data_IF_472425186258
#
_entry.id   IF_472425186258
#
_cell.length_a   1.000
_cell.length_b   1.000
_cell.length_c   1.000
_cell.angle_alpha   90.00
_cell.angle_beta   90.00
_cell.angle_gamma   90.00
#
_symmetry.space_group_name_H-M   'P 1'
#
loop_
_entity.id
_entity.type
_entity.pdbx_description
1 polymer ?
#
# COMPACT_ATOMS: atom_id res chain seq x y z
N UNK A 1 -16.88 18.89 9.57
CA UNK A 1 -16.39 18.01 8.46
C UNK A 1 -16.00 18.58 6.84
N UNK A 2 -15.04 18.81 6.36
CA UNK A 2 -14.97 19.59 5.35
C UNK A 2 -15.77 18.59 4.10
N UNK A 3 -16.63 19.01 3.38
CA UNK A 3 -17.04 18.47 2.60
C UNK A 3 -16.68 18.67 0.83
N UNK A 4 -16.11 17.64 -0.15
CA UNK A 4 -16.29 17.63 -1.14
C UNK A 4 -17.35 17.45 -2.01
N UNK A 5 -17.06 17.71 -3.50
CA UNK A 5 -17.56 17.24 -4.60
C UNK A 5 -16.84 17.05 -6.08
N UNK A 6 -17.38 15.69 -6.34
CA UNK A 6 -16.57 15.32 -7.47
C UNK A 6 -17.90 15.32 -8.61
N UNK A 7 -17.76 16.13 -9.48
CA UNK A 7 -18.52 16.26 -11.33
C UNK A 7 -18.30 14.92 -11.83
N UNK A 8 -17.22 14.27 -11.70
CA UNK A 8 -16.72 13.33 -12.76
C UNK A 8 -14.98 13.53 -13.25
N UNK A 9 -15.12 14.92 -13.28
CA UNK A 9 -13.83 15.91 -13.51
C UNK A 9 -13.65 16.79 -13.10
N UNK A 10 -12.18 16.95 -13.24
CA UNK A 10 -11.77 19.02 -12.56
C UNK A 10 -11.11 19.11 -13.79
N UNK A 11 -10.62 20.43 -13.98
CA UNK A 11 -9.78 20.98 -15.16
C UNK A 11 -8.60 21.56 -14.05
N UNK A 12 -7.45 21.58 -14.53
CA UNK A 12 -6.48 22.09 -13.89
C UNK A 12 -5.32 22.71 -15.03
N UNK A 13 -5.11 23.75 -15.19
CA UNK A 13 -4.46 24.66 -16.10
C UNK A 13 -4.64 23.86 -17.59
N UNK A 14 -5.90 24.08 -17.82
CA UNK A 14 -6.72 23.62 -19.24
C UNK A 14 -6.40 21.63 -19.15
N UNK A 15 -5.73 21.19 -19.00
CA UNK A 15 -5.93 19.83 -18.41
C UNK A 15 -6.90 19.19 -17.73
N UNK A 16 -7.52 18.10 -18.39
CA UNK A 16 -8.77 17.59 -17.70
C UNK A 16 -8.38 16.03 -16.84
N UNK A 17 -8.24 15.88 -15.56
CA UNK A 17 -8.54 14.97 -14.90
C UNK A 17 -9.90 14.37 -14.74
N UNK A 18 -10.29 12.75 -15.22
CA UNK A 18 -11.23 12.73 -14.96
C UNK A 18 -11.37 11.43 -14.12
N UNK A 19 -12.39 11.14 -13.32
CA UNK A 19 -12.50 10.15 -12.21
C UNK A 19 -12.11 8.56 -13.46
N UNK A 20 -12.34 7.86 -12.74
CA UNK A 20 -12.46 6.53 -13.46
C UNK A 20 -13.54 6.11 -13.77
N UNK A 21 -14.84 6.50 -13.02
CA UNK A 21 -16.67 5.78 -13.27
C UNK A 21 -17.00 6.81 -13.17
N UNK A 22 -18.41 6.73 -12.79
CA UNK A 22 -19.56 7.77 -12.96
C UNK A 22 -19.10 8.98 -11.82
N UNK A 23 -19.53 10.41 -11.90
CA UNK A 23 -19.42 11.54 -10.59
C UNK A 23 -20.14 10.78 -9.33
N UNK A 24 -19.18 11.06 -8.29
CA UNK A 24 -19.10 10.47 -7.13
C UNK A 24 -19.97 11.72 -6.23
N UNK A 25 -20.43 12.59 -6.74
CA UNK A 25 -20.96 13.86 -6.21
C UNK A 25 -20.76 14.10 -4.94
N UNK A 26 -20.99 14.65 -3.68
CA UNK A 26 -21.00 14.91 -2.40
C UNK A 26 -20.35 13.81 -1.56
N UNK A 27 -18.84 14.40 -1.50
CA UNK A 27 -18.14 13.20 -0.79
C UNK A 27 -17.55 13.88 0.69
N UNK A 28 -17.51 13.44 1.70
CA UNK A 28 -16.43 12.95 2.42
C UNK A 28 -15.26 12.75 2.46
N UNK A 29 -13.99 12.81 3.19
CA UNK A 29 -12.52 12.50 3.12
C UNK A 29 -12.23 10.33 2.98
N UNK A 30 -13.76 9.91 4.11
CA UNK A 30 -14.06 8.80 4.45
C UNK A 30 -14.48 8.24 2.50
N UNK A 31 -15.35 8.78 2.10
CA UNK A 31 -15.82 8.43 0.75
C UNK A 31 -15.07 8.40 -0.44
N UNK A 32 -14.20 9.39 -0.55
CA UNK A 32 -13.14 9.93 -1.27
C UNK A 32 -12.74 8.72 -1.62
N UNK A 33 -11.80 8.41 -0.28
CA UNK A 33 -10.71 7.21 -0.16
C UNK A 33 -11.48 6.01 -0.46
N UNK A 34 -12.52 5.65 -0.26
CA UNK A 34 -13.36 4.42 -0.43
C UNK A 34 -13.67 4.62 -1.72
N UNK A 35 -13.61 5.64 -2.71
CA UNK A 35 -14.19 5.49 -4.17
C UNK A 35 -12.81 6.14 -4.74
N UNK A 36 -11.83 5.81 -4.04
CA UNK A 36 -10.72 6.04 -5.17
C UNK A 36 -11.02 7.71 -5.76
N UNK A 37 -11.31 8.50 -5.58
CA UNK A 37 -11.97 10.01 -6.27
C UNK A 37 -10.84 10.76 -6.72
N UNK A 38 -10.37 10.32 -8.09
CA UNK A 38 -9.15 11.27 -8.26
C UNK A 38 -9.49 12.41 -8.51
N UNK A 39 -10.76 13.51 -8.72
CA UNK A 39 -11.31 14.66 -8.36
C UNK A 39 -10.76 15.17 -7.04
N UNK A 40 -11.20 14.60 -6.04
CA UNK A 40 -10.71 14.95 -4.87
C UNK A 40 -9.81 14.55 -4.25
N UNK A 41 -8.75 13.82 -4.84
CA UNK A 41 -7.13 13.55 -4.12
C UNK A 41 -6.85 15.23 -5.19
N UNK A 42 -6.96 15.15 -6.55
CA UNK A 42 -6.84 16.21 -7.18
C UNK A 42 -6.58 17.71 -6.51
N UNK A 43 -7.87 18.14 -6.11
CA UNK A 43 -8.45 18.85 -4.61
C UNK A 43 -7.34 19.27 -3.85
N UNK A 44 -7.15 18.09 -3.39
CA UNK A 44 -6.23 17.77 -2.22
C UNK A 44 -4.94 17.98 -2.47
N UNK A 45 -4.40 17.73 -3.30
CA UNK A 45 -2.74 17.69 -3.71
C UNK A 45 -2.62 19.36 -3.71
N UNK A 46 -3.49 20.23 -4.74
CA UNK A 46 -3.48 21.44 -5.29
C UNK A 46 -3.39 22.52 -4.32
N UNK A 47 -4.53 22.03 -2.97
CA UNK A 47 -4.31 22.69 -1.79
C UNK A 47 -3.52 22.63 -0.48
N UNK A 48 -2.90 21.22 -0.61
CA UNK A 48 -1.14 21.16 0.08
C UNK A 48 -0.27 21.62 -0.60
N UNK A 49 0.05 22.08 -1.89
CA UNK A 49 0.68 22.58 -2.78
C UNK A 49 2.02 21.31 -2.55
N UNK A 50 3.10 22.23 -3.48
CA UNK A 50 3.72 21.35 -4.35
C UNK A 50 4.85 21.00 -3.40
N UNK A 51 5.30 22.38 -2.39
CA UNK A 51 6.44 22.17 -0.52
C UNK A 51 6.07 21.37 -0.07
N UNK A 52 5.01 21.31 0.76
CA UNK A 52 3.94 20.65 1.42
C UNK A 52 4.13 19.15 0.90
N UNK A 53 3.61 18.92 -0.34
CA UNK A 53 3.43 17.45 -1.30
C UNK A 53 4.59 16.85 -0.63
N UNK A 54 6.09 17.52 -1.60
CA UNK A 54 7.03 17.08 -1.90
C UNK A 54 7.86 16.72 -0.11
N UNK A 55 7.69 17.56 0.66
CA UNK A 55 8.03 17.01 2.09
C UNK A 55 7.47 15.81 2.67
N UNK A 56 6.12 15.61 2.57
CA UNK A 56 5.84 14.31 3.29
C UNK A 56 6.23 13.24 1.69
N UNK A 57 6.19 13.25 0.36
CA UNK A 57 6.70 12.16 -0.33
C UNK A 57 8.01 11.95 -0.18
N UNK A 58 8.82 12.66 0.58
CA UNK A 58 10.17 12.71 0.94
C UNK A 58 10.62 12.11 2.42
N UNK A 59 9.51 12.19 3.55
CA UNK A 59 9.31 11.93 4.59
C UNK A 59 8.96 10.33 4.80
N UNK A 60 7.80 10.26 3.60
CA UNK A 60 7.89 8.76 3.71
C UNK A 60 8.53 7.96 2.53
N UNK A 61 9.89 8.64 2.23
CA UNK A 61 11.09 7.80 1.71
C UNK A 61 10.74 7.53 0.17
N UNK A 62 9.76 8.28 0.00
CA UNK A 62 9.45 7.95 -2.10
C UNK A 62 10.74 8.92 -2.27
N UNK A 63 11.06 8.42 -3.55
CA UNK A 63 11.75 9.35 -4.74
C UNK A 63 13.32 8.82 -4.09
N UNK A 64 13.56 7.73 -3.19
CA UNK A 64 15.09 7.51 -2.62
C UNK A 64 15.16 6.05 -2.25
N UNK A 65 16.58 5.54 -2.31
CA UNK A 65 16.67 4.24 -1.92
C UNK A 65 15.95 3.97 -0.41
N UNK A 66 15.53 2.88 -0.17
CA UNK A 66 15.62 2.70 1.14
C UNK A 66 16.78 2.38 1.83
N UNK A 67 17.43 1.85 1.63
CA UNK A 67 18.42 1.73 2.06
C UNK A 67 18.45 -0.17 2.65
N UNK A 68 17.79 -0.66 2.32
CA UNK A 68 17.77 -2.34 2.63
C UNK A 68 18.56 -3.17 2.29
N UNK A 69 19.34 -4.08 2.56
CA UNK A 69 20.20 -4.69 2.62
C UNK A 69 19.98 -5.90 1.58
N UNK A 70 19.71 -5.34 0.29
CA UNK A 70 19.71 -5.92 -0.81
C UNK A 70 20.85 -5.43 -2.19
N UNK A 71 21.58 -5.68 -3.29
CA UNK A 71 21.94 -5.03 -4.24
C UNK A 71 21.18 -4.67 -5.34
N UNK A 72 21.12 -3.70 -5.50
CA UNK A 72 20.45 -3.35 -7.39
C UNK A 72 19.21 -2.71 -6.94
N UNK A 73 19.18 -1.90 -5.52
CA UNK A 73 17.68 -1.28 -5.63
C UNK A 73 17.52 -0.20 -5.92
N UNK A 74 16.67 0.43 -6.96
CA UNK A 74 16.35 1.58 -7.66
C UNK A 74 15.65 2.29 -6.40
N UNK A 75 16.07 3.63 -7.36
CA UNK A 75 15.44 4.72 -6.29
C UNK A 75 14.26 5.51 -6.43
N UNK A 76 13.22 4.85 -7.76
CA UNK A 76 12.42 5.36 -8.13
C UNK A 76 12.03 6.88 -8.99
N UNK A 77 11.11 7.09 -9.52
CA UNK A 77 11.00 7.93 -10.75
C UNK A 77 10.11 9.12 -9.74
N UNK A 78 10.55 10.39 -9.61
CA UNK A 78 9.43 11.19 -9.22
C UNK A 78 9.97 12.75 -10.08
N UNK A 79 9.06 13.16 -10.25
CA UNK A 79 9.56 15.03 -10.94
C UNK A 79 10.01 15.40 -9.76
N UNK A 80 11.06 16.24 -10.27
CA UNK A 80 11.63 17.46 -9.50
C UNK A 80 11.19 18.34 -8.90
N UNK A 81 11.05 19.08 -7.62
CA UNK A 81 10.09 19.71 -6.96
C UNK A 81 10.00 21.09 -7.66
N UNK A 82 11.27 21.43 -8.32
CA UNK A 82 11.59 23.00 -9.04
C UNK A 82 10.88 22.87 -10.47
N UNK A 83 10.38 22.06 -11.03
CA UNK A 83 10.25 21.60 -12.57
C UNK A 83 8.20 21.07 -12.42
N UNK A 84 7.93 20.64 -11.11
CA UNK A 84 6.29 20.37 -11.46
C UNK A 84 5.00 21.48 -11.37
N UNK A 85 4.92 21.19 -12.21
CA UNK A 85 3.02 22.23 -12.66
C UNK A 85 2.50 21.41 -11.98
N UNK A 86 1.24 22.87 -11.75
CA UNK A 86 -0.04 22.34 -10.84
C UNK A 86 -0.97 20.80 -11.36
N UNK A 87 -0.57 20.78 -12.67
CA UNK A 87 -0.88 19.90 -13.97
C UNK A 87 -0.49 18.28 -13.45
N UNK A 88 1.14 18.31 -12.73
CA UNK A 88 1.84 17.18 -12.76
C UNK A 88 1.37 17.07 -10.92
N UNK A 89 1.22 17.95 -10.14
CA UNK A 89 0.81 17.80 -9.12
C UNK A 89 -0.63 17.44 -8.95
N UNK A 90 -1.24 17.75 -9.43
CA UNK A 90 -2.84 16.94 -9.56
C UNK A 90 -2.77 15.91 -9.69
N UNK A 91 -1.92 15.04 -10.63
CA UNK A 91 -1.94 13.84 -11.24
C UNK A 91 -0.61 12.81 -10.54
N UNK A 92 -0.16 13.49 -9.69
CA UNK A 92 0.99 13.04 -8.95
C UNK A 92 0.09 12.31 -7.52
N UNK A 93 -0.83 13.65 -7.15
CA UNK A 93 -2.14 13.47 -6.00
C UNK A 93 -2.99 12.63 -6.18
N UNK A 94 -3.13 12.01 -7.14
CA UNK A 94 -4.18 10.24 -7.30
C UNK A 94 -3.19 9.50 -7.64
N UNK A 95 -2.11 9.20 -7.75
CA UNK A 95 -0.99 8.17 -7.50
C UNK A 95 -0.34 8.20 -9.28
N UNK A 96 -0.48 9.27 -10.18
CA UNK A 96 -0.24 9.20 -11.49
C UNK A 96 0.95 9.89 -11.68
N UNK A 97 2.36 9.55 -12.69
CA UNK A 97 2.87 10.64 -13.19
C UNK A 97 3.85 10.24 -11.84
N UNK A 98 4.07 9.40 -11.61
CA UNK A 98 5.18 9.05 -9.86
C UNK A 98 5.61 7.32 -10.45
N UNK A 99 6.66 7.03 -9.91
CA UNK A 99 7.26 5.32 -10.10
C UNK A 99 8.01 5.35 -8.77
N UNK A 100 6.99 4.48 -8.49
CA UNK A 100 7.91 3.70 -6.76
C UNK A 100 8.04 2.53 -6.69
N UNK A 101 9.21 1.50 -6.19
CA UNK A 101 9.50 0.65 -5.78
C UNK A 101 8.54 0.04 -5.61
N UNK A 102 8.58 -1.64 -5.32
CA UNK A 102 7.74 -1.87 -4.48
C UNK A 102 8.33 -1.81 -2.96
N UNK A 103 9.53 -1.93 -2.67
CA UNK A 103 9.76 -1.43 -1.27
C UNK A 103 9.29 -0.45 -0.99
N UNK A 104 9.67 0.25 -1.54
CA UNK A 104 9.35 1.90 -1.11
C UNK A 104 7.62 1.90 -1.27
N UNK A 105 7.29 1.71 -1.35
CA UNK A 105 5.44 1.32 -1.24
C UNK A 105 5.34 0.96 -0.18
N UNK A 106 6.09 -0.55 0.29
CA UNK A 106 5.09 -0.98 1.38
C UNK A 106 6.03 -0.15 2.58
N UNK A 107 7.29 -0.04 2.55
CA UNK A 107 7.36 1.00 3.69
C UNK A 107 7.04 1.82 3.82
N UNK A 108 6.49 2.82 2.79
CA UNK A 108 5.57 4.13 3.16
C UNK A 108 4.31 3.43 3.52
N UNK A 109 3.73 2.69 3.12
CA UNK A 109 2.10 2.01 3.69
C UNK A 109 2.64 1.35 5.22
N UNK A 110 3.51 0.88 5.31
CA UNK A 110 3.97 0.30 7.19
C UNK A 110 4.04 1.59 7.77
N UNK A 111 4.42 3.12 7.79
CA UNK A 111 4.62 4.24 8.28
C UNK A 111 3.05 4.75 8.34
N UNK A 112 2.33 4.55 7.49
CA UNK A 112 0.74 5.02 7.42
C UNK A 112 0.20 4.19 8.83
N UNK A 113 0.73 2.98 9.22
CA UNK A 113 -0.32 2.28 9.62
C UNK A 113 0.50 1.40 11.03
N UNK A 114 1.47 2.37 11.36
CA UNK A 114 2.44 1.78 12.43
C UNK A 114 3.32 3.18 13.61
N UNK A 115 1.94 3.65 13.72
CA UNK A 115 1.79 5.15 14.32
C UNK A 115 2.98 5.90 13.59
N UNK A 116 2.90 6.23 12.64
CA UNK A 116 3.46 7.15 11.60
C UNK A 116 4.86 7.25 11.53
N UNK A 117 5.49 6.16 11.74
CA UNK A 117 7.31 5.57 11.98
C UNK A 117 7.55 5.38 10.54
N UNK A 118 8.91 5.81 9.58
CA UNK A 118 9.08 5.20 8.65
C UNK A 118 10.56 4.55 9.20
N UNK A 119 10.01 3.09 9.38
CA UNK A 119 11.51 2.24 9.38
C UNK A 119 12.39 2.22 8.28
N UNK A 120 13.40 1.77 8.76
CA UNK A 120 14.29 1.53 7.42
C UNK A 120 14.27 -0.47 7.44
N UNK A 121 13.88 -0.52 6.24
CA UNK A 121 13.71 -1.84 5.98
C UNK A 121 14.96 -3.07 5.92
N UNK A 122 14.51 -4.37 6.12
CA UNK A 122 16.18 -5.03 6.27
C UNK A 122 15.55 -6.34 6.57
N UNK A 123 16.82 -7.68 5.94
CA UNK A 123 16.35 -9.25 5.84
C UNK A 123 17.01 -9.93 6.81
N UNK A 124 18.16 -9.33 6.63
CA UNK A 124 19.06 -9.90 7.37
C UNK A 124 19.06 -9.49 9.04
N UNK A 125 19.04 -10.49 9.65
CA UNK A 125 18.51 -10.03 11.31
C UNK A 125 19.92 -10.13 12.19
N UNK A 126 20.12 -11.15 12.05
CA UNK A 126 21.77 -11.47 12.28
C UNK A 126 22.92 -12.19 11.08
N UNK A 127 24.16 -12.11 11.72
CA UNK A 127 25.19 -12.66 10.98
C UNK A 127 25.84 -13.19 11.95
N UNK A 128 26.41 -14.85 12.25
CA UNK A 128 26.70 -15.53 13.35
C UNK A 128 27.65 -16.48 12.23
N UNK A 129 28.50 -16.93 13.07
CA UNK A 129 29.98 -17.92 12.84
C UNK A 129 29.58 -18.86 13.09
N UNK A 130 30.77 -19.80 12.61
CA UNK A 130 30.35 -21.41 12.89
C UNK A 130 30.05 -22.29 14.37
N UNK A 131 30.25 -21.39 15.09
CA UNK A 131 30.36 -21.76 16.67
C UNK A 131 29.16 -20.94 17.12
N UNK A 132 28.58 -20.62 16.64
CA UNK A 132 27.03 -19.58 16.44
C UNK A 132 27.04 -18.28 17.27
N UNK A 133 28.08 -17.89 17.30
CA UNK A 133 28.31 -16.20 18.16
C UNK A 133 27.60 -15.25 16.90
N UNK A 134 27.46 -14.24 17.36
CA UNK A 134 26.65 -13.45 16.79
C UNK A 134 27.72 -12.15 16.71
N UNK A 135 27.75 -11.82 15.30
CA UNK A 135 29.10 -10.95 14.96
C UNK A 135 28.49 -10.03 14.44
N UNK A 136 27.26 -9.72 14.25
CA UNK A 136 26.21 -8.53 13.42
C UNK A 136 25.18 -9.18 13.83
N UNK A 137 24.26 -7.69 14.99
CA UNK A 137 22.98 -8.06 15.25
C UNK A 137 22.07 -6.63 14.32
N UNK A 138 21.38 -6.86 13.34
CA UNK A 138 20.44 -5.72 12.69
C UNK A 138 19.44 -5.33 14.11
N UNK A 139 19.36 -4.11 14.26
CA UNK A 139 17.99 -3.84 14.63
C UNK A 139 17.27 -2.35 14.55
N UNK A 140 15.83 -2.63 14.67
CA UNK A 140 14.56 -1.67 13.84
C UNK A 140 15.38 -0.36 14.02
N UNK A 141 15.33 0.84 13.00
CA UNK A 141 15.95 1.72 12.52
C UNK A 141 14.83 2.74 12.41
N UNK A 142 14.29 4.00 12.94
CA UNK A 142 13.21 4.67 12.42
C UNK A 142 14.28 5.98 11.55
N UNK A 143 14.00 6.13 10.41
CA UNK A 143 13.86 6.82 9.49
C UNK A 143 14.27 8.32 9.14
N UNK A 144 12.18 8.44 9.42
CA UNK A 144 11.56 9.60 10.36
C UNK A 144 9.76 9.69 10.35
N UNK A 145 9.50 9.97 10.85
CA UNK A 145 8.46 10.33 11.53
C UNK A 145 7.29 11.59 10.67
N UNK A 146 6.74 10.88 9.14
CA UNK A 146 5.94 11.59 8.35
C UNK A 146 4.87 12.09 9.24
N UNK A 147 4.13 11.10 9.70
CA UNK A 147 2.93 11.69 10.42
C UNK A 147 2.42 11.40 12.09
N UNK A 148 1.92 11.88 12.79
CA UNK A 148 1.36 11.39 14.05
C UNK A 148 1.04 10.34 14.73
N UNK A 149 0.71 9.71 15.01
CA UNK A 149 0.03 8.21 15.95
C UNK A 149 -1.15 8.35 15.66
N UNK A 150 -2.04 9.83 16.01
CA UNK A 150 -3.23 10.01 16.02
C UNK A 150 -3.40 9.62 14.05
N UNK A 151 -2.98 10.18 13.70
CA UNK A 151 -3.23 10.42 11.82
C UNK A 151 -3.08 8.99 11.67
N UNK A 152 -2.23 7.90 12.07
CA UNK A 152 -1.72 6.55 11.63
C UNK A 152 -2.90 6.05 11.94
N UNK A 153 -3.74 6.39 13.29
CA UNK A 153 -4.82 6.04 14.11
C UNK A 153 -5.56 6.15 12.74
N UNK A 154 -6.28 6.85 12.57
CA UNK A 154 -7.40 7.75 11.67
C UNK A 154 -7.14 6.80 10.41
N UNK A 155 -6.10 7.34 9.50
CA UNK A 155 -5.72 6.38 8.35
C UNK A 155 -6.13 4.90 8.78
N UNK A 156 -5.67 3.94 9.87
CA UNK A 156 -6.18 2.77 9.82
C UNK A 156 -7.74 2.68 9.89
N UNK A 157 -8.09 3.27 10.53
CA UNK A 157 -9.73 3.15 10.44
C UNK A 157 -10.28 3.74 8.94
N UNK A 158 -9.60 4.74 8.31
CA UNK A 158 -10.50 4.81 6.63
C UNK A 158 -9.91 3.62 5.78
N UNK A 159 -8.40 3.69 5.94
CA UNK A 159 -8.40 1.98 5.02
C UNK A 159 -8.92 1.08 5.45
N UNK A 160 -9.74 0.75 6.66
CA UNK A 160 -10.47 -0.70 7.38
C UNK A 160 -11.84 -0.04 6.15
N UNK A 161 -12.01 1.57 5.96
CA UNK A 161 -13.86 1.65 5.31
C UNK A 161 -13.20 1.52 3.78
N UNK A 162 -12.10 1.04 2.95
CA UNK A 162 -11.84 0.90 1.94
C UNK A 162 -12.24 -0.73 1.47
N UNK A 163 -11.79 -1.40 2.39
CA UNK A 163 -11.79 -3.23 2.10
C UNK A 163 -13.72 -3.28 2.40
N UNK A 164 -13.79 -2.28 3.47
CA UNK A 164 -15.35 -2.53 3.97
C UNK A 164 -16.45 -2.19 3.01
N UNK A 165 -16.27 -1.21 2.54
CA UNK A 165 -17.34 -0.45 1.96
C UNK A 165 -16.41 0.00 0.39
N UNK A 166 -15.66 -0.13 0.43
CA UNK A 166 -15.10 0.63 -1.03
C UNK A 166 -14.35 -0.22 -2.48
N UNK A 167 -13.38 0.07 -3.24
CA UNK A 167 -12.67 -0.48 -4.01
C UNK A 167 -11.69 -1.82 -3.65
N UNK A 168 -11.72 -2.29 -2.23
CA UNK A 168 -10.79 -3.28 -2.01
C UNK A 168 -11.73 -4.11 -1.16
N UNK A 169 -12.95 -4.14 -1.45
CA UNK A 169 -13.96 -5.46 -0.99
C UNK A 169 -13.42 -7.31 -1.28
N UNK A 170 -12.61 -7.01 -2.36
CA UNK A 170 -12.21 -8.27 -2.84
C UNK A 170 -10.91 -9.02 -1.89
N UNK A 171 -10.97 -7.87 -1.00
CA UNK A 171 -9.52 -8.34 -0.20
C UNK A 171 -10.09 -8.62 1.32
N UNK A 172 -11.56 -8.50 1.47
CA UNK A 172 -12.02 -9.22 2.76
C UNK A 172 -11.98 -10.61 3.31
N UNK A 173 -11.33 -11.19 4.56
CA UNK A 173 -11.23 -12.50 5.12
C UNK A 173 -11.93 -12.07 6.22
N UNK A 174 -12.75 -13.68 5.86
CA UNK A 174 -13.56 -13.65 6.98
C UNK A 174 -13.20 -13.96 8.18
N UNK A 175 -13.79 -13.38 9.48
CA UNK A 175 -13.20 -13.13 11.01
C UNK A 175 -12.02 -12.37 10.96
N UNK A 176 -11.19 -11.74 10.40
CA UNK A 176 -9.81 -10.97 10.54
C UNK A 176 -10.54 -9.36 9.95
N UNK A 177 -10.31 -8.63 10.21
CA UNK A 177 -10.46 -6.95 9.94
C UNK A 177 -9.10 -6.47 8.88
N UNK A 178 -9.28 -6.62 7.81
CA UNK A 178 -8.52 -6.08 6.61
C UNK A 178 -8.46 -4.48 6.55
N UNK A 179 -7.05 -3.79 6.78
CA UNK A 179 -7.40 -2.31 6.22
C UNK A 179 -6.60 -2.39 5.10
N UNK A 180 -6.55 -1.55 3.84
CA UNK A 180 -6.02 -1.41 2.58
C UNK A 180 -6.71 -0.29 1.33
N UNK A 181 -5.81 -0.46 0.25
CA UNK A 181 -5.83 0.61 -0.74
C UNK A 181 -5.27 -0.31 -2.11
N UNK A 182 -6.85 -0.10 -3.57
CA UNK A 182 -6.55 -0.65 -4.41
C UNK A 182 -5.44 0.19 -5.11
N UNK A 183 -4.65 0.32 -5.96
CA UNK A 183 -4.26 1.10 -6.85
C UNK A 183 -4.35 0.44 -8.59
N UNK A 184 -4.19 1.08 -9.28
CA UNK A 184 -4.67 1.15 -10.80
C UNK A 184 -3.53 2.22 -11.80
N UNK A 185 -2.87 1.83 -12.30
CA UNK A 185 -1.61 2.14 -13.00
C UNK A 185 -1.28 2.22 -14.31
N UNK A 186 -1.38 2.96 -15.43
CA UNK A 186 -1.61 2.76 -16.51
C UNK A 186 0.61 2.31 -17.10
N UNK A 187 0.49 1.65 -18.35
CA UNK A 187 1.95 1.02 -18.40
C UNK A 187 1.96 2.11 -19.62
N UNK A 188 3.41 2.42 -19.76
CA UNK A 188 4.00 3.22 -20.10
C UNK A 188 5.55 2.56 -21.00
N UNK A 189 5.01 2.69 -22.15
CA UNK A 189 6.31 1.82 -22.80
C UNK A 189 6.42 2.39 -24.13
N UNK A 190 7.96 3.14 -24.25
CA UNK A 190 8.68 3.98 -25.34
C UNK A 190 7.55 5.19 -25.41
N UNK A 191 8.13 6.01 -24.07
CA UNK A 191 7.19 7.10 -23.75
C UNK A 191 5.62 7.61 -24.10
N UNK A 192 5.39 6.05 -24.77
CA UNK A 192 3.64 5.76 -24.73
C UNK A 192 2.83 5.21 -23.60
N UNK A 193 1.59 5.68 -23.24
CA UNK A 193 0.50 4.63 -22.22
C UNK A 193 -0.10 3.76 -23.10
N UNK A 194 0.51 2.44 -22.96
CA UNK A 194 -0.24 1.55 -23.33
C UNK A 194 -1.96 1.51 -22.99
N UNK A 195 -2.33 1.67 -24.33
CA UNK A 195 -4.26 1.51 -24.48
C UNK A 195 -4.73 0.14 -23.51
N UNK A 196 -5.21 -0.17 -22.91
CA UNK A 196 -5.76 -1.08 -21.93
C UNK A 196 -4.82 -2.23 -21.31
N UNK A 197 -3.82 -1.41 -21.07
CA UNK A 197 -2.35 -2.83 -19.96
C UNK A 197 -2.77 -1.94 -18.87
N UNK A 198 -2.93 -2.67 -17.72
CA UNK A 198 -2.76 -1.53 -16.64
C UNK A 198 -1.78 -2.35 -15.51
N UNK A 199 -1.25 -1.54 -13.94
CA UNK A 199 -0.38 -2.67 -13.30
C UNK A 199 -1.77 -2.70 -12.25
N UNK A 200 -2.02 -3.29 -12.24
CA UNK A 200 -3.13 -3.66 -10.54
C UNK A 200 -2.22 -4.22 -9.44
N UNK A 201 -2.86 -3.17 -8.16
CA UNK A 201 -1.74 -3.87 -6.97
C UNK A 201 -3.07 -3.38 -6.20
N UNK A 202 -2.50 -3.98 -4.75
CA UNK A 202 -3.17 -3.76 -3.58
C UNK A 202 -1.97 -3.64 -2.86
N UNK A 203 -2.34 -3.01 -1.64
CA UNK A 203 -1.89 -2.75 -0.28
C UNK A 203 -2.36 -2.91 0.60
N UNK A 204 -2.05 -3.31 1.63
CA UNK A 204 -3.19 -4.16 3.01
C UNK A 204 -2.28 -4.72 4.20
N UNK A 205 -2.80 -4.61 4.57
CA UNK A 205 -2.39 -4.85 6.59
C UNK A 205 -3.73 -5.29 7.42
N UNK A 206 -2.83 -6.27 8.49
CA UNK A 206 -3.72 -6.68 9.06
C UNK A 206 -3.31 -7.05 10.45
N UNK A 207 -3.92 -7.27 11.77
CA UNK A 207 -5.34 -6.84 12.44
C UNK A 207 -5.48 -4.79 11.80
N UNK A 208 -6.95 -4.51 11.27
CA UNK A 208 -6.41 -3.26 10.88
C UNK A 208 -6.73 -2.46 12.84
N UNK A 209 -6.83 -2.74 13.68
CA UNK A 209 -6.62 -1.86 14.83
C UNK A 209 -5.16 -2.06 15.62
N UNK A 210 -4.89 -3.01 15.24
CA UNK A 210 -3.18 -3.29 15.46
C UNK A 210 -2.23 -4.37 14.65
N UNK A 211 -1.93 -3.29 14.02
CA UNK A 211 -1.16 -4.15 12.44
C UNK A 211 -0.07 -5.00 12.92
N UNK A 212 0.19 -6.26 12.48
CA UNK A 212 1.15 -6.99 12.66
C UNK A 212 2.02 -7.73 11.10
N UNK A 213 1.10 -7.03 9.65
CA UNK A 213 1.64 -7.51 8.86
C UNK A 213 1.18 -6.71 8.07
N UNK A 214 1.81 -6.42 7.05
CA UNK A 214 1.51 -5.57 6.07
C UNK A 214 1.82 -6.36 4.81
N UNK A 215 0.84 -6.09 3.64
CA UNK A 215 1.43 -7.08 2.13
C UNK A 215 1.51 -6.20 1.06
N UNK A 216 2.22 -5.98 -0.19
CA UNK A 216 1.82 -5.34 -1.48
C UNK A 216 1.58 -6.26 -2.01
N UNK A 217 0.69 -6.86 -2.85
CA UNK A 217 0.56 -7.16 -4.36
C UNK A 217 0.32 -6.66 -5.66
N UNK A 218 1.22 -7.39 -6.51
CA UNK A 218 1.01 -6.12 -7.88
C UNK A 218 1.25 -7.44 -9.06
N UNK A 219 -0.07 -6.91 -9.71
CA UNK A 219 -0.20 -7.89 -10.88
C UNK A 219 -0.62 -6.84 -12.30
N UNK A 220 0.62 -6.81 -13.18
CA UNK A 220 1.35 -6.48 -14.35
C UNK A 220 0.42 -6.94 -15.24
N UNK A 221 -0.05 -6.27 -16.38
CA UNK A 221 -0.78 -7.19 -17.70
C UNK A 221 -1.55 -8.03 -17.21
N UNK A 222 -2.24 -8.08 -16.15
CA UNK A 222 -3.44 -9.14 -15.86
C UNK A 222 -4.21 -9.30 -17.55
N UNK A 223 -4.57 -10.68 -17.82
CA UNK A 223 -5.35 -11.18 -19.12
C UNK A 223 -6.14 -10.99 -18.90
N UNK A 224 -7.04 -10.68 -17.68
CA UNK A 224 -8.36 -10.20 -17.21
C UNK A 224 -9.08 -9.27 -17.22
N UNK A 225 -10.25 -8.96 -17.74
CA UNK A 225 -11.02 -7.69 -17.78
C UNK A 225 -11.96 -7.76 -16.93
N UNK A 226 -12.28 -6.62 -15.93
CA UNK A 226 -11.60 -5.60 -15.75
C UNK A 226 -10.11 -5.56 -15.13
N UNK A 227 -9.21 -5.02 -15.55
CA UNK A 227 -7.58 -5.57 -15.39
C UNK A 227 -7.13 -4.40 -13.64
N UNK A 228 -8.51 -4.13 -13.16
CA UNK A 228 -7.96 -3.02 -11.64
C UNK A 228 -7.86 -4.09 -10.37
N UNK A 229 -6.47 -2.73 -9.86
CA UNK A 229 -6.23 -4.28 -8.60
C UNK A 229 -7.25 -4.25 -7.76
N UNK A 230 -8.26 -3.79 -7.87
CA UNK A 230 -9.50 -4.52 -6.96
C UNK A 230 -10.20 -5.91 -7.42
N UNK A 231 -9.89 -6.15 -8.57
CA UNK A 231 -10.09 -7.28 -9.55
C UNK A 231 -8.74 -8.49 -9.62
N UNK A 232 -7.68 -7.99 -9.86
CA UNK A 232 -6.78 -8.78 -10.06
C UNK A 232 -5.45 -8.95 -8.72
N UNK A 233 -5.48 -7.82 -7.94
CA UNK A 233 -4.35 -7.95 -6.95
C UNK A 233 -5.27 -8.19 -5.32
N UNK A 234 -6.22 -7.68 -5.06
CA UNK A 234 -6.98 -7.91 -4.23
C UNK A 234 -7.55 -9.08 -3.94
N UNK A 235 -7.84 -10.03 -4.48
CA UNK A 235 -8.38 -11.53 -4.13
C UNK A 235 -7.03 -12.21 -3.97
N UNK A 236 -5.94 -12.16 -4.75
CA UNK A 236 -4.89 -12.52 -3.97
C UNK A 236 -4.08 -12.20 -2.64
N UNK A 237 -4.63 -10.98 -2.52
CA UNK A 237 -4.20 -10.54 -1.24
C UNK A 237 -4.94 -11.39 0.45
N UNK A 238 -6.49 -11.51 -0.42
CA UNK A 238 -7.40 -12.25 0.67
C UNK A 238 -6.98 -13.37 0.85
N UNK A 239 -6.27 -14.07 0.33
CA UNK A 239 -5.34 -15.66 -0.22
C UNK A 239 -4.49 -15.73 0.85
N UNK A 240 -3.45 -14.64 0.62
CA UNK A 240 -2.52 -14.47 1.72
C UNK A 240 -2.78 -14.04 2.61
N UNK A 241 -3.56 -13.18 3.24
CA UNK A 241 -3.90 -13.10 4.88
C UNK A 241 -4.48 -14.46 5.25
N UNK A 242 -5.47 -14.74 4.74
CA UNK A 242 -6.67 -16.22 5.20
C UNK A 242 -5.43 -17.01 5.57
N UNK A 243 -4.18 -17.03 4.42
CA UNK A 243 -3.05 -18.41 5.58
C UNK A 243 -2.29 -17.76 6.41
N UNK A 244 -1.65 -16.58 6.16
CA UNK A 244 -0.62 -15.98 6.98
C UNK A 244 -0.91 -15.67 8.77
N UNK A 245 -2.33 -15.24 8.80
CA UNK A 245 -2.73 -14.69 10.30
C UNK A 245 -2.90 -15.73 10.94
N UNK A 246 -3.19 -16.93 10.63
CA UNK A 246 -3.48 -17.56 11.48
C UNK A 246 -1.91 -18.21 12.39
N UNK A 247 -1.22 -18.30 11.27
CA UNK A 247 0.27 -18.78 11.67
C UNK A 247 0.97 -17.64 11.93
N UNK A 248 0.93 -16.04 12.03
CA UNK A 248 1.39 -15.28 12.82
C UNK A 248 0.59 -15.23 14.16
N UNK A 249 -1.28 -16.10 14.59
CA UNK A 249 -1.10 -15.92 15.95
C UNK A 249 -2.30 -14.97 16.33
N UNK A 250 -2.75 -14.28 14.83
CA UNK A 250 -3.94 -13.31 14.80
C UNK A 250 -5.03 -14.31 14.94
N UNK A 251 -6.04 -13.99 16.17
CA UNK A 251 -6.83 -14.50 16.28
C UNK A 251 -8.34 -13.98 15.39
N UNK A 252 -9.05 -14.49 15.18
CA UNK A 252 -10.48 -14.19 14.66
C UNK A 252 -10.98 -13.08 14.81
N UNK A 253 -11.72 -11.93 15.01
CA UNK A 253 -12.82 -11.59 15.67
C UNK A 253 -14.03 -12.19 15.61
N UNK A 254 -14.34 -12.11 17.09
CA UNK A 254 -15.86 -13.07 17.50
C UNK A 254 -16.96 -13.06 16.25
N UNK A 255 -17.21 -14.12 15.37
CA UNK A 255 -18.42 -14.14 14.53
C UNK A 255 -17.59 -14.99 13.98
N UNK A 256 -16.58 -15.70 13.27
CA UNK A 256 -15.83 -16.10 12.36
C UNK A 256 -15.68 -17.38 13.03
N UNK A 257 -16.21 -18.75 12.22
CA UNK A 257 -15.80 -20.03 12.44
C UNK A 257 -14.15 -20.11 13.91
N UNK A 258 -14.02 -20.92 14.59
CA UNK A 258 -12.87 -21.55 15.13
C UNK A 258 -12.34 -22.07 14.49
N UNK A 259 -10.81 -20.86 14.33
CA UNK A 259 -9.49 -21.72 13.32
C UNK A 259 -9.45 -23.04 14.01
N UNK A 260 -9.23 -24.32 14.16
CA UNK A 260 -8.71 -25.45 14.12
C UNK A 260 -7.26 -24.95 14.38
N UNK A 261 -6.79 -24.73 15.65
CA UNK A 261 -5.26 -24.78 15.63
C UNK A 261 -4.64 -26.43 14.90
N UNK A 262 -3.98 -26.02 14.30
CA UNK A 262 -3.11 -27.21 13.55
C UNK A 262 -1.71 -26.81 14.27
N UNK A 263 -1.21 -27.51 15.10
CA UNK A 263 -0.29 -27.70 15.75
C UNK A 263 0.86 -28.26 14.82
N UNK A 264 1.59 -27.33 14.16
CA UNK A 264 2.58 -27.87 13.53
C UNK A 264 3.38 -29.01 13.94
N UNK A 265 3.51 -30.40 13.27
CA UNK A 265 4.02 -31.63 13.37
C UNK A 265 5.56 -30.70 13.96
N UNK A 266 5.74 -31.97 15.02
CA UNK A 266 7.56 -31.68 14.82
C UNK A 266 8.07 -32.14 14.05
N UNK A 267 9.05 -31.50 13.58
CA UNK A 267 9.91 -31.57 12.20
C UNK A 267 11.23 -32.36 12.67
N UNK A 268 11.79 -31.67 14.06
CA UNK A 268 12.76 -32.09 14.42
C UNK A 268 13.75 -33.25 14.18
N UNK A 269 14.87 -33.08 13.30
CA UNK A 269 15.62 -35.00 13.00
C UNK A 269 14.85 -35.28 11.62
N UNK A 270 14.07 -34.74 11.17
CA UNK A 270 12.93 -35.04 9.92
C UNK A 270 14.53 -34.42 8.77
N UNK A 271 14.97 -35.28 7.61
CA UNK A 271 14.81 -34.58 6.40
C UNK A 271 14.20 -33.83 5.73
N UNK A 272 14.27 -32.82 4.95
CA UNK A 272 13.71 -31.93 3.55
C UNK A 272 12.67 -32.62 2.73
N UNK A 273 12.96 -33.85 2.48
CA UNK A 273 11.97 -34.52 1.90
C UNK A 273 10.39 -34.99 2.82
N UNK A 274 10.91 -35.78 3.90
CA UNK A 274 9.58 -36.12 4.82
C UNK A 274 9.19 -35.26 5.44
N UNK A 275 9.86 -34.10 5.66
CA UNK A 275 9.17 -33.07 6.03
C UNK A 275 7.86 -32.13 5.44
N UNK A 276 7.67 -32.61 4.19
CA UNK A 276 7.14 -31.88 2.97
C UNK A 276 5.99 -32.70 2.69
N UNK A 277 6.06 -34.22 3.31
CA UNK A 277 4.73 -35.02 3.12
C UNK A 277 3.43 -34.90 4.78
#
# INVERSE_FOLDING_TARGET
QEGFYCSGRITVDGSTVRCWGAPHGAETMARALENSCNPVFTQLALRLGSERFYQYLHAFGLGRRTGIDLYGEAGGILIGQSRVKNVDLARIGFGQSVAVTPIQMITAACAVVNGGRLMKPYLVEAIEDSDGNVLKQTSPKVVSTPISAETSATMRKLLYGVVENGGGKNAKVNGYAIGGKTGTAQIYRNGKIESNLHIGSFVGFAPADNPRVALLVTVNEAKVKPDYGGTTAAPFAAQIFEEILPLLGVAKTEGGAEAKQTTMPDVTGMNVRDAKA
#
